data_IF_993353338962
#
_entry.id   IF_993353338962
#
_cell.length_a   1.000
_cell.length_b   1.000
_cell.length_c   1.000
_cell.angle_alpha   90.00
_cell.angle_beta   90.00
_cell.angle_gamma   90.00
#
_symmetry.space_group_name_H-M   'P 1'
#
loop_
_entity.id
_entity.type
_entity.pdbx_description
1 polymer ?
#
# COMPACT_ATOMS: atom_id res chain seq x y z
N UNK A 1 23.33 35.65 -4.90
CA UNK A 1 22.65 34.72 -3.58
C UNK A 1 22.90 33.56 -3.76
N UNK A 2 22.44 33.32 -2.71
CA UNK A 2 22.82 31.31 -2.52
C UNK A 2 21.03 31.23 -2.86
N UNK A 3 21.85 29.62 -3.54
CA UNK A 3 20.60 28.87 -4.00
C UNK A 3 20.26 28.04 -2.74
N UNK A 4 18.84 27.37 -3.16
CA UNK A 4 18.19 27.25 -2.52
C UNK A 4 18.02 25.40 -2.95
N UNK A 5 18.06 25.04 -1.78
CA UNK A 5 17.88 23.11 -1.54
C UNK A 5 16.39 22.92 -1.12
N UNK A 6 15.70 22.24 -1.69
CA UNK A 6 14.65 21.98 -1.18
C UNK A 6 14.21 20.64 -1.08
N UNK A 7 13.85 20.18 0.11
CA UNK A 7 13.53 18.81 0.38
C UNK A 7 12.00 19.01 0.37
N UNK A 8 11.01 17.99 0.18
CA UNK A 8 9.61 17.88 0.16
C UNK A 8 9.61 16.24 0.35
N UNK A 9 9.17 16.37 1.95
CA UNK A 9 8.37 14.72 2.21
C UNK A 9 6.97 14.76 1.57
N UNK A 10 6.37 13.56 1.08
CA UNK A 10 5.26 13.06 1.01
C UNK A 10 4.12 13.97 -0.08
N UNK A 11 5.14 14.58 -1.34
CA UNK A 11 4.53 15.64 -2.08
C UNK A 11 2.84 15.33 -2.66
N UNK A 12 2.64 13.92 -2.14
CA UNK A 12 1.67 13.51 -2.94
C UNK A 12 0.58 13.12 -1.89
N UNK A 13 0.44 13.12 -0.38
CA UNK A 13 -0.11 13.38 0.39
C UNK A 13 -1.64 14.20 0.15
N UNK A 14 -1.48 15.63 -0.17
CA UNK A 14 -2.38 16.52 -0.75
C UNK A 14 -3.28 15.49 -1.77
N UNK A 15 -2.87 15.11 -2.52
CA UNK A 15 -3.36 14.61 -3.68
C UNK A 15 -3.72 13.05 -3.09
N UNK A 16 -3.81 12.26 -2.28
CA UNK A 16 -4.28 11.45 -1.96
C UNK A 16 -5.60 11.95 -1.47
N UNK A 17 -5.68 12.89 -0.44
CA UNK A 17 -6.79 13.53 0.14
C UNK A 17 -7.67 14.23 -0.84
N UNK A 18 -7.32 14.98 -2.15
CA UNK A 18 -8.29 15.26 -2.83
C UNK A 18 -9.25 14.07 -3.43
N UNK A 19 -7.89 12.95 -3.84
CA UNK A 19 -8.49 11.63 -4.53
C UNK A 19 -10.11 11.16 -3.58
N UNK A 20 -9.67 11.18 -2.31
CA UNK A 20 -10.35 10.46 -1.35
C UNK A 20 -12.03 11.59 -1.06
N UNK A 21 -11.32 12.50 -1.63
CA UNK A 21 -12.36 13.15 -0.86
C UNK A 21 -13.49 14.07 -1.97
N UNK A 22 -12.64 13.59 -3.41
CA UNK A 22 -13.45 13.46 -4.56
C UNK A 22 -13.31 15.02 -5.29
N UNK A 23 -11.93 16.02 -4.98
CA UNK A 23 -11.44 17.32 -5.32
C UNK A 23 -10.21 17.13 -5.94
N UNK A 24 -9.63 16.10 -6.71
CA UNK A 24 -8.62 15.48 -7.69
C UNK A 24 -8.40 16.76 -8.57
N UNK A 25 -9.25 16.93 -9.12
CA UNK A 25 -8.68 17.81 -10.56
C UNK A 25 -8.37 19.19 -9.71
N UNK A 26 -8.75 19.82 -8.85
CA UNK A 26 -8.61 21.16 -8.51
C UNK A 26 -7.02 20.90 -7.94
N UNK A 27 -7.26 19.78 -7.03
CA UNK A 27 -5.21 19.59 -6.53
C UNK A 27 -4.48 19.56 -7.24
N UNK A 28 -4.57 19.04 -8.74
CA UNK A 28 -4.17 18.61 -9.47
C UNK A 28 -3.67 19.68 -10.01
N UNK A 29 -4.50 20.11 -10.84
CA UNK A 29 -4.55 21.50 -11.35
C UNK A 29 -3.08 22.70 -10.25
N UNK A 30 -3.90 22.87 -9.09
CA UNK A 30 -2.79 23.71 -8.29
C UNK A 30 -1.23 22.87 -8.15
N UNK A 31 -1.16 21.97 -7.81
CA UNK A 31 0.32 20.91 -7.56
C UNK A 31 1.11 21.31 -8.83
N UNK A 32 0.30 20.51 -10.23
CA UNK A 32 1.14 21.16 -11.38
C UNK A 32 1.40 23.00 -11.83
N UNK A 33 0.69 23.51 -11.37
CA UNK A 33 1.42 24.98 -11.26
C UNK A 33 2.13 24.94 -10.34
N UNK A 34 2.16 24.84 -8.64
CA UNK A 34 3.26 24.82 -8.11
C UNK A 34 4.54 24.27 -8.81
N UNK A 35 4.47 23.16 -8.83
CA UNK A 35 5.86 22.20 -9.16
C UNK A 35 6.50 22.72 -10.45
N UNK A 36 5.68 23.33 -11.50
CA UNK A 36 6.17 23.77 -12.34
C UNK A 36 6.63 25.44 -11.96
N UNK A 37 6.30 26.13 -11.27
CA UNK A 37 7.05 27.73 -10.75
C UNK A 37 8.06 26.83 -9.70
N UNK A 38 7.96 25.98 -9.07
CA UNK A 38 9.16 25.77 -8.15
C UNK A 38 10.27 25.39 -9.39
N UNK A 39 9.96 24.06 -9.83
CA UNK A 39 11.17 23.23 -9.90
C UNK A 39 11.48 23.43 -11.51
N UNK A 40 10.48 23.87 -12.37
CA UNK A 40 11.17 24.03 -13.76
C UNK A 40 12.45 25.42 -13.95
N UNK A 41 12.87 25.72 -14.55
CA UNK A 41 13.80 26.71 -14.87
C UNK A 41 13.76 27.74 -13.98
N UNK A 42 13.80 27.54 -12.05
CA UNK A 42 14.21 28.65 -11.27
C UNK A 42 15.27 28.43 -11.17
N UNK A 43 15.99 29.91 -10.93
CA UNK A 43 17.19 30.45 -11.39
C UNK A 43 17.93 30.31 -9.65
N UNK A 44 17.15 30.02 -8.42
CA UNK A 44 17.19 30.30 -7.38
C UNK A 44 16.91 28.73 -6.79
N UNK A 45 17.00 27.80 -7.80
CA UNK A 45 17.11 26.20 -7.34
C UNK A 45 18.24 25.91 -7.23
N UNK A 46 18.90 25.33 -6.64
CA UNK A 46 19.98 24.54 -6.22
C UNK A 46 20.19 22.92 -6.75
N UNK A 47 18.93 22.28 -6.00
CA UNK A 47 18.97 21.27 -6.58
C UNK A 47 17.12 20.78 -5.64
N UNK A 48 16.71 19.61 -5.80
CA UNK A 48 15.71 19.27 -5.16
C UNK A 48 15.35 17.94 -4.87
N UNK A 49 14.78 17.62 -3.95
CA UNK A 49 14.26 15.83 -3.38
C UNK A 49 12.91 15.82 -3.03
N UNK A 50 12.56 15.33 -3.82
CA UNK A 50 10.96 15.00 -3.50
C UNK A 50 10.67 13.51 -3.28
N UNK A 51 9.78 13.10 -1.93
CA UNK A 51 9.48 11.50 -1.79
C UNK A 51 7.88 11.83 -2.26
N UNK A 52 7.76 10.24 -2.06
CA UNK A 52 5.96 10.02 -1.88
C UNK A 52 5.68 8.53 -2.49
N UNK A 53 4.28 8.34 -1.98
CA UNK A 53 4.19 6.63 -2.63
C UNK A 53 3.98 6.47 -4.13
N UNK A 54 3.19 7.54 -5.02
CA UNK A 54 3.03 7.79 -6.30
C UNK A 54 3.92 7.98 -7.02
N UNK A 55 4.15 7.72 -7.78
CA UNK A 55 4.75 9.06 -9.29
C UNK A 55 3.20 9.69 -10.00
N UNK A 56 2.92 10.70 -9.38
CA UNK A 56 2.34 11.40 -10.23
C UNK A 56 2.80 11.46 -11.57
N UNK A 57 2.00 10.58 -12.42
CA UNK A 57 2.42 10.28 -14.34
C UNK A 57 3.21 11.53 -15.03
N UNK A 58 3.35 10.94 -15.76
CA UNK A 58 3.83 12.23 -16.41
C UNK A 58 3.13 13.09 -17.80
N UNK A 59 1.75 12.52 -17.18
CA UNK A 59 1.03 13.53 -17.94
C UNK A 59 0.06 14.33 -17.06
N UNK A 60 0.17 14.30 -16.06
CA UNK A 60 -0.29 15.36 -14.77
C UNK A 60 0.75 16.35 -14.10
N UNK A 61 1.76 15.86 -13.73
CA UNK A 61 2.37 17.02 -12.58
C UNK A 61 3.87 16.95 -13.05
N UNK A 62 4.87 16.28 -13.24
CA UNK A 62 5.85 16.38 -13.96
C UNK A 62 5.71 16.07 -15.46
N UNK A 63 4.96 16.24 -16.44
CA UNK A 63 4.86 16.31 -17.57
C UNK A 63 5.98 17.18 -18.25
N UNK A 64 6.08 18.45 -17.69
CA UNK A 64 6.54 19.42 -17.33
C UNK A 64 8.59 19.63 -16.64
N UNK A 65 8.35 18.71 -16.16
CA UNK A 65 9.83 18.31 -15.51
C UNK A 65 11.02 17.36 -16.58
N UNK A 66 11.77 18.38 -17.27
CA UNK A 66 12.63 17.27 -18.07
C UNK A 66 13.70 16.65 -17.43
N UNK A 67 14.42 17.53 -16.70
CA UNK A 67 15.33 16.54 -15.68
C UNK A 67 15.19 15.85 -13.87
N UNK A 68 13.91 15.38 -14.00
CA UNK A 68 13.75 14.52 -12.56
C UNK A 68 14.34 13.24 -13.06
N UNK A 69 14.82 12.64 -12.18
CA UNK A 69 15.52 11.52 -11.95
C UNK A 69 14.74 10.86 -11.14
N UNK A 70 14.32 9.92 -11.08
CA UNK A 70 13.31 9.37 -10.32
C UNK A 70 13.49 7.68 -10.07
N UNK A 71 13.52 7.23 -8.62
CA UNK A 71 13.69 6.26 -8.02
C UNK A 71 12.61 5.40 -7.19
N UNK A 72 12.04 4.14 -7.63
CA UNK A 72 11.35 3.52 -7.12
C UNK A 72 11.48 2.55 -6.61
N UNK A 73 11.25 1.34 -5.81
CA UNK A 73 11.13 0.80 -4.95
C UNK A 73 11.66 -0.62 -6.09
N UNK A 74 11.39 -0.66 -7.00
CA UNK A 74 11.96 -1.55 -8.50
C UNK A 74 13.86 -1.02 -8.12
N UNK A 75 13.86 0.11 -8.45
CA UNK A 75 15.55 0.61 -8.48
C UNK A 75 16.37 0.36 -7.57
N UNK A 76 17.73 -0.20 -8.51
CA UNK A 76 18.89 -0.44 -7.78
C UNK A 76 19.42 1.17 -6.96
N UNK A 77 19.37 2.11 -7.69
CA UNK A 77 20.06 3.18 -7.33
C UNK A 77 19.45 3.35 -5.72
N UNK A 78 20.24 3.96 -4.42
CA UNK A 78 19.76 4.19 -3.48
C UNK A 78 19.22 3.05 -2.69
N UNK A 79 19.17 1.54 -3.29
CA UNK A 79 18.00 0.46 -2.61
C UNK A 79 18.55 0.57 -1.11
N UNK A 80 19.70 0.89 -0.91
CA UNK A 80 20.07 0.53 1.26
C UNK A 80 20.18 2.01 1.22
N UNK A 81 19.74 3.16 1.09
CA UNK A 81 19.45 4.65 1.79
C UNK A 81 17.92 4.87 2.71
N UNK A 82 17.22 3.70 2.43
CA UNK A 82 15.96 4.19 2.88
C UNK A 82 15.58 2.49 3.81
N UNK A 83 15.41 2.86 5.37
CA UNK A 83 15.10 1.69 6.23
C UNK A 83 16.84 1.31 6.71
N UNK A 84 16.12 0.46 7.64
CA UNK A 84 17.33 -0.14 8.39
C UNK A 84 17.69 -2.03 7.54
N UNK A 85 19.00 -2.08 7.00
CA UNK A 85 19.69 -3.24 6.89
C UNK A 85 19.33 -4.10 7.55
N UNK A 86 19.47 -5.39 7.63
CA UNK A 86 19.63 -6.27 8.20
C UNK A 86 20.80 -6.51 9.38
N UNK A 87 21.69 -6.31 8.98
CA UNK A 87 22.89 -5.81 9.60
C UNK A 87 22.79 -4.87 10.77
N UNK A 88 22.51 -3.40 10.20
CA UNK A 88 22.39 -2.93 11.37
C UNK A 88 21.06 -3.42 11.96
N UNK A 89 19.95 -3.60 11.77
CA UNK A 89 18.92 -3.95 12.78
C UNK A 89 19.75 -5.41 13.90
N UNK A 90 20.62 -6.19 13.42
CA UNK A 90 20.68 -7.22 13.97
C UNK A 90 22.32 -6.81 14.84
N UNK A 91 22.89 -5.41 14.67
CA UNK A 91 23.85 -4.66 15.33
C UNK A 91 23.68 -4.09 16.51
N UNK A 92 22.33 -3.09 16.28
CA UNK A 92 21.29 -2.55 17.31
C UNK A 92 20.83 -3.63 18.14
N UNK A 93 20.15 -4.70 18.04
CA UNK A 93 19.77 -5.82 18.92
C UNK A 93 20.61 -6.39 19.79
N UNK A 94 22.33 -6.59 19.23
CA UNK A 94 23.39 -7.14 20.24
C UNK A 94 23.51 -6.07 21.15
N UNK A 95 23.70 -4.70 20.81
CA UNK A 95 23.72 -3.10 21.56
C UNK A 95 22.96 -3.09 22.67
N UNK A 96 21.64 -3.51 22.45
CA UNK A 96 20.03 -3.40 23.37
C UNK A 96 19.88 -4.56 24.35
N UNK A 97 20.95 -5.97 23.95
CA UNK A 97 21.16 -7.22 24.96
C UNK A 97 19.72 -7.57 24.19
N UNK A 98 19.36 -7.55 23.34
CA UNK A 98 18.37 -8.34 22.31
C UNK A 98 18.48 -9.38 21.71
N UNK A 99 19.68 -9.97 21.14
CA UNK A 99 20.26 -10.76 20.59
C UNK A 99 19.22 -11.85 20.43
N UNK A 100 18.84 -12.13 21.49
CA UNK A 100 17.86 -13.46 21.85
C UNK A 100 16.58 -13.47 20.70
N UNK A 101 16.23 -12.28 20.62
CA UNK A 101 14.76 -11.41 19.81
C UNK A 101 15.38 -11.91 18.59
N UNK A 102 16.50 -11.91 18.04
CA UNK A 102 16.85 -11.54 16.49
C UNK A 102 15.95 -12.06 15.53
N UNK A 103 15.61 -13.54 15.71
CA UNK A 103 14.60 -14.23 14.92
C UNK A 103 12.91 -13.53 14.99
N UNK A 104 12.79 -13.51 16.08
CA UNK A 104 11.32 -12.66 16.44
C UNK A 104 10.92 -11.55 15.76
N UNK A 105 11.92 -10.47 16.04
CA UNK A 105 12.45 -9.58 14.64
C UNK A 105 12.18 -9.51 13.03
N UNK A 106 13.05 -10.36 12.98
CA UNK A 106 12.94 -10.97 11.65
C UNK A 106 11.34 -11.33 11.16
N UNK A 107 10.97 -12.14 11.84
CA UNK A 107 9.57 -13.04 11.07
C UNK A 107 8.55 -11.69 11.46
N UNK A 108 8.81 -10.76 12.44
CA UNK A 108 7.61 -9.46 12.09
C UNK A 108 8.08 -8.84 11.43
N UNK A 109 8.92 -7.84 10.90
CA UNK A 109 9.80 -6.77 10.31
C UNK A 109 10.39 -6.59 9.08
N UNK A 110 10.74 -8.26 8.82
CA UNK A 110 11.85 -8.11 7.40
C UNK A 110 11.05 -8.30 6.62
N UNK A 111 11.28 -7.57 5.17
CA UNK A 111 11.07 -8.23 4.10
C UNK A 111 10.57 -6.87 3.29
N UNK A 112 10.89 -5.90 3.39
CA UNK A 112 11.08 -4.82 2.47
C UNK A 112 12.22 -4.88 1.76
N UNK A 113 11.59 -4.47 0.60
CA UNK A 113 12.34 -4.61 -0.98
C UNK A 113 12.74 -3.10 -1.54
N UNK A 114 13.79 -3.06 -1.76
CA UNK A 114 14.25 -1.80 -3.18
C UNK A 114 15.60 -2.36 -4.05
N UNK A 115 15.08 -2.80 -5.14
CA UNK A 115 15.79 -3.27 -5.96
C UNK A 115 15.93 -4.67 -6.04
N UNK A 116 17.24 -5.22 -6.18
CA UNK A 116 17.32 -6.22 -5.49
C UNK A 116 17.99 -6.62 -4.10
N UNK A 117 17.71 -5.60 -2.94
CA UNK A 117 18.28 -5.77 -1.89
C UNK A 117 16.38 -6.49 -1.15
N UNK A 118 16.95 -7.26 -0.24
CA UNK A 118 15.36 -8.16 0.23
C UNK A 118 15.53 -7.67 1.90
N UNK A 119 16.33 -7.28 2.51
CA UNK A 119 16.36 -7.58 4.01
C UNK A 119 16.54 -6.03 4.43
N UNK A 120 15.91 -5.65 3.91
CA UNK A 120 15.09 -3.96 4.51
C UNK A 120 13.85 -4.03 5.44
N UNK A 121 14.04 -3.34 6.35
CA UNK A 121 13.18 -3.30 7.46
C UNK A 121 12.48 -2.11 7.94
N UNK A 122 11.57 -1.70 8.53
CA UNK A 122 10.62 -0.51 8.73
C UNK A 122 11.77 -0.06 9.88
N UNK A 123 12.45 1.45 9.64
CA UNK A 123 12.92 2.02 10.80
C UNK A 123 11.62 2.44 12.33
N UNK A 124 10.34 3.01 11.55
CA UNK A 124 9.53 3.21 12.48
C UNK A 124 9.36 1.29 13.66
N UNK A 125 9.03 0.26 12.79
CA UNK A 125 8.50 -0.74 13.70
C UNK A 125 9.78 -0.85 14.57
N UNK A 126 11.43 -1.09 14.23
CA UNK A 126 12.24 -1.73 14.56
C UNK A 126 12.55 -0.49 15.68
N UNK A 127 12.91 0.81 15.95
CA UNK A 127 12.60 1.89 17.27
C UNK A 127 11.80 1.44 18.30
N UNK A 128 10.44 1.56 17.50
CA UNK A 128 9.37 0.85 18.59
C UNK A 128 9.58 -0.20 19.31
N UNK A 129 10.25 -1.56 18.81
CA UNK A 129 10.28 -2.87 19.14
C UNK A 129 11.56 -2.56 20.68
N UNK A 130 12.06 -2.21 20.05
CA UNK A 130 14.07 -1.39 20.89
C UNK A 130 13.05 -0.48 22.19
N UNK A 131 12.26 0.32 22.12
CA UNK A 131 11.70 1.20 22.95
C UNK A 131 10.79 -0.13 24.19
N UNK A 132 9.78 -0.55 23.27
CA UNK A 132 8.85 -1.05 24.17
C UNK A 132 9.51 -2.93 24.46
N UNK A 133 10.51 -3.44 23.61
CA UNK A 133 10.93 -4.80 24.03
C UNK A 133 9.74 -6.13 23.30
N UNK A 134 8.86 -5.38 23.05
CA UNK A 134 7.82 -6.62 22.84
C UNK A 134 7.45 -6.00 20.97
N UNK A 135 6.73 -7.42 20.30
CA UNK A 135 6.56 -7.03 18.52
C UNK A 135 5.27 -6.13 18.87
N UNK A 136 4.70 -5.69 17.55
CA UNK A 136 3.44 -5.21 17.57
C UNK A 136 3.46 -4.39 16.26
N UNK A 137 1.98 -4.13 16.00
CA UNK A 137 1.90 -3.57 14.33
C UNK A 137 1.96 -1.86 14.45
N UNK A 138 3.26 -1.85 14.49
CA UNK A 138 3.76 -0.38 15.16
C UNK A 138 3.26 0.69 13.52
N UNK A 139 4.21 0.04 12.18
CA UNK A 139 4.24 1.69 11.56
C UNK A 139 2.64 0.62 10.63
N UNK A 140 2.58 -0.28 10.64
CA UNK A 140 0.88 -0.54 9.63
C UNK A 140 0.14 0.38 10.67
N UNK A 141 -0.21 0.80 11.96
CA UNK A 141 -0.95 1.40 12.85
C UNK A 141 -1.01 3.09 12.40
N UNK A 142 0.34 3.50 12.13
CA UNK A 142 0.39 5.22 12.19
C UNK A 142 0.34 5.41 10.82
N UNK A 143 -0.14 4.64 9.47
CA UNK A 143 -0.54 4.92 8.29
C UNK A 143 -1.95 5.29 8.42
N UNK A 144 -2.05 6.10 7.50
CA UNK A 144 -3.98 6.65 7.16
C UNK A 144 -4.16 5.37 6.40
N UNK A 145 -4.81 4.43 6.35
CA UNK A 145 -5.03 2.81 5.34
C UNK A 145 -6.06 3.68 4.80
N UNK A 146 -7.23 4.88 4.81
CA UNK A 146 -7.95 5.18 4.15
C UNK A 146 -7.97 4.80 2.67
N UNK A 147 -7.18 5.08 2.17
CA UNK A 147 -7.29 4.36 0.70
C UNK A 147 -7.27 3.46 0.59
N UNK A 148 -6.46 3.02 0.96
CA UNK A 148 -6.18 1.10 1.07
C UNK A 148 -7.69 0.39 1.44
N UNK A 149 -8.34 0.59 2.24
CA UNK A 149 -9.55 0.28 2.84
C UNK A 149 -10.39 0.66 1.43
N UNK A 150 -10.45 2.21 1.06
CA UNK A 150 -11.50 2.26 0.05
C UNK A 150 -11.45 1.59 -1.15
N UNK A 151 -10.44 1.24 -1.56
CA UNK A 151 -9.47 0.40 -2.80
C UNK A 151 -10.29 -1.08 -2.44
N UNK A 152 -9.68 -1.89 -1.60
CA UNK A 152 -10.30 -3.03 -1.21
C UNK A 152 -11.75 -3.03 -1.42
N UNK A 153 -12.14 -2.28 -0.16
CA UNK A 153 -13.76 -2.36 -0.08
C UNK A 153 -14.41 -2.08 -1.36
N UNK A 154 -14.56 -1.17 -1.94
CA UNK A 154 -15.12 -0.78 -3.08
C UNK A 154 -14.53 -1.46 -4.48
N UNK A 155 -13.22 -2.22 -4.56
CA UNK A 155 -12.73 -3.12 -5.36
C UNK A 155 -14.02 -3.86 -5.83
N UNK A 156 -13.45 -4.23 -7.24
CA UNK A 156 -14.24 -5.47 -8.21
C UNK A 156 -13.80 -6.94 -7.45
N UNK A 157 -14.74 -7.72 -8.04
CA UNK A 157 -14.67 -8.98 -7.25
C UNK A 157 -13.45 -9.45 -7.26
N UNK A 158 -12.67 -9.76 -8.50
CA UNK A 158 -11.19 -10.07 -8.15
C UNK A 158 -10.26 -9.55 -7.66
N UNK A 159 -10.31 -8.46 -7.33
CA UNK A 159 -9.61 -7.57 -6.56
C UNK A 159 -9.89 -8.13 -4.96
N UNK A 160 -11.01 -8.50 -4.82
CA UNK A 160 -11.03 -9.13 -3.43
C UNK A 160 -10.79 -10.60 -3.04
N UNK A 161 -11.14 -11.10 -4.08
CA UNK A 161 -10.56 -12.46 -4.39
C UNK A 161 -8.59 -12.72 -4.16
N UNK A 162 -8.06 -11.83 -5.24
CA UNK A 162 -6.40 -11.56 -4.64
C UNK A 162 -6.01 -10.91 -3.45
N UNK A 163 -7.25 -10.25 -3.25
CA UNK A 163 -6.27 -10.21 -1.34
C UNK A 163 -6.76 -11.26 -0.41
N UNK A 164 -8.07 -11.88 0.07
CA UNK A 164 -8.21 -12.74 0.25
C UNK A 164 -7.16 -13.94 0.38
N UNK A 165 -6.62 -14.64 -1.19
CA UNK A 165 -5.60 -14.83 -1.74
C UNK A 165 -4.18 -14.51 -0.74
N UNK A 166 -3.62 -13.69 -1.02
CA UNK A 166 -2.38 -12.75 -0.11
C UNK A 166 -2.94 -12.93 1.24
N UNK A 167 -3.85 -12.68 2.28
CA UNK A 167 -4.09 -13.19 3.47
C UNK A 167 -3.75 -14.86 3.42
N UNK A 168 -4.68 -15.21 3.07
CA UNK A 168 -4.21 -17.14 3.02
C UNK A 168 -2.57 -17.08 2.95
N UNK A 169 -1.41 -16.34 2.24
CA UNK A 169 -0.45 -16.47 1.95
C UNK A 169 -0.04 -16.52 1.27
N UNK A 170 -0.94 -16.46 -0.14
CA UNK A 170 -0.79 -17.02 -1.59
C UNK A 170 0.05 -15.70 -2.16
N UNK A 171 0.29 -15.73 -3.31
CA UNK A 171 1.45 -15.05 -4.54
C UNK A 171 -0.11 -14.55 -5.85
N UNK A 172 0.45 -13.49 -6.03
CA UNK A 172 -0.62 -12.70 -7.34
C UNK A 172 0.89 -12.57 -8.28
N UNK A 173 0.93 -12.93 -9.31
CA UNK A 173 1.57 -13.33 -10.41
C UNK A 173 0.83 -12.00 -11.73
N UNK A 174 1.69 -10.90 -11.86
CA UNK A 174 1.10 -9.47 -12.71
C UNK A 174 2.39 -8.92 -12.79
N UNK A 175 2.26 -7.87 -14.01
CA UNK A 175 2.53 -6.87 -14.57
C UNK A 175 2.54 -5.88 -13.15
N UNK A 176 3.60 -5.12 -12.93
CA UNK A 176 3.68 -4.23 -12.10
C UNK A 176 3.54 -2.49 -13.24
N UNK A 177 2.64 -1.59 -12.84
CA UNK A 177 2.60 -0.71 -13.30
C UNK A 177 3.36 0.80 -12.60
N UNK A 178 4.82 1.46 -12.34
CA UNK A 178 5.58 1.79 -11.37
C UNK A 178 4.76 3.71 -11.95
N UNK A 179 4.02 3.62 -13.01
CA UNK A 179 3.58 4.92 -13.67
C UNK A 179 1.91 5.36 -12.98
N UNK A 180 1.87 4.76 -11.58
CA UNK A 180 0.58 5.11 -11.19
C UNK A 180 -0.30 6.33 -10.68
N UNK A 181 -1.60 6.77 -11.46
CA UNK A 181 -2.52 7.30 -11.13
C UNK A 181 -3.74 7.49 -10.27
N UNK A 182 -3.32 8.58 -9.46
CA UNK A 182 -4.56 8.26 -8.85
C UNK A 182 -6.59 7.59 -9.77
N UNK A 183 -6.40 8.61 -10.62
CA UNK A 183 -7.71 8.45 -11.76
C UNK A 183 -7.70 7.37 -12.44
N UNK A 184 -6.62 6.50 -12.19
CA UNK A 184 -6.55 5.29 -12.93
C UNK A 184 -6.47 4.07 -11.85
N UNK A 185 -6.50 4.21 -11.07
CA UNK A 185 -6.70 3.18 -9.63
C UNK A 185 -8.01 2.29 -10.31
N UNK A 186 -9.17 2.92 -10.40
CA UNK A 186 -10.30 2.34 -10.34
C UNK A 186 -10.31 1.62 -11.90
N UNK A 187 -9.80 1.93 -12.71
CA UNK A 187 -10.03 2.13 -14.40
C UNK A 187 -8.79 0.84 -14.71
N UNK A 188 -7.51 0.67 -14.01
CA UNK A 188 -6.62 0.09 -14.46
C UNK A 188 -6.48 -1.28 -13.81
N UNK A 189 -6.34 -2.53 -14.24
CA UNK A 189 -6.65 -3.68 -13.52
C UNK A 189 -5.52 -3.70 -12.80
N UNK A 190 -4.08 -3.47 -12.77
CA UNK A 190 -2.91 -3.85 -11.66
C UNK A 190 -2.69 -2.83 -11.28
N UNK A 191 -3.69 -1.36 -11.12
CA UNK A 191 -2.98 -0.23 -10.68
C UNK A 191 -2.87 -0.20 -9.16
N UNK A 192 -4.09 -0.97 -8.42
CA UNK A 192 -4.17 -1.11 -6.95
C UNK A 192 -3.07 -1.78 -6.18
N UNK A 193 -2.10 -3.08 -7.05
CA UNK A 193 -1.45 -3.79 -6.18
C UNK A 193 0.20 -3.30 -6.55
N UNK A 194 0.04 -2.38 -7.66
CA UNK A 194 1.17 -1.68 -8.21
C UNK A 194 1.39 -0.83 -6.82
N UNK A 195 -0.09 0.62 -6.27
CA UNK A 195 0.47 1.24 -5.03
C UNK A 195 0.60 0.27 -4.26
N UNK A 196 -0.01 -0.52 -3.93
CA UNK A 196 0.37 -1.52 -2.28
C UNK A 196 2.17 -1.82 -2.39
N UNK A 197 2.28 -2.43 -3.78
CA UNK A 197 3.80 -2.49 -3.54
C UNK A 197 4.41 -1.27 -3.40
N UNK A 198 4.38 0.11 -4.44
CA UNK A 198 4.85 1.11 -3.79
C UNK A 198 4.57 1.91 -2.33
N UNK A 199 3.36 1.43 -1.91
CA UNK A 199 3.53 1.62 -0.14
C UNK A 199 3.57 0.81 0.79
N UNK A 200 4.54 -0.57 0.41
CA UNK A 200 5.48 -1.45 1.15
C UNK A 200 4.27 -2.04 1.47
N UNK A 201 2.90 -2.27 1.21
CA UNK A 201 2.55 -3.38 1.69
C UNK A 201 2.64 -4.65 1.14
N UNK A 202 3.13 -4.83 -0.22
CA UNK A 202 3.32 -6.01 -0.81
C UNK A 202 5.01 -6.31 -1.02
N UNK A 203 5.57 -7.07 -1.24
CA UNK A 203 7.02 -7.07 -1.56
C UNK A 203 7.30 -8.16 -2.89
N UNK A 204 7.85 -8.13 -3.74
CA UNK A 204 8.68 -9.27 -4.74
C UNK A 204 9.15 -10.46 -4.06
N UNK A 205 8.67 -11.06 -4.44
CA UNK A 205 8.90 -12.51 -3.88
C UNK A 205 9.97 -13.47 -5.28
N UNK A 206 9.27 -13.01 -5.78
CA UNK A 206 9.92 -13.36 -7.78
C UNK A 206 9.63 -12.27 -8.44
N UNK A 207 10.66 -12.72 -9.63
CA UNK A 207 10.68 -11.62 -11.21
C UNK A 207 10.59 -13.03 -12.20
N UNK A 208 9.54 -12.81 -13.45
CA UNK A 208 9.50 -13.41 -14.31
C UNK A 208 10.00 -12.71 -15.52
N UNK A 209 10.59 -13.08 -16.80
CA UNK A 209 11.04 -11.95 -17.74
C UNK A 209 10.49 -13.00 -19.08
N UNK A 210 9.08 -12.91 -19.73
CA UNK A 210 8.56 -13.75 -20.63
C UNK A 210 8.86 -12.95 -21.55
N UNK A 211 10.25 -13.37 -22.50
CA UNK A 211 10.78 -13.21 -23.76
C UNK A 211 9.36 -13.16 -25.03
N UNK A 212 9.07 -13.61 -24.83
CA UNK A 212 7.81 -13.96 -25.96
C UNK A 212 6.91 -12.53 -25.86
N UNK A 213 6.98 -11.84 -24.74
CA UNK A 213 5.90 -10.59 -25.43
C UNK A 213 6.61 -9.66 -24.42
N UNK A 214 8.00 -9.85 -24.31
CA UNK A 214 9.24 -8.25 -24.04
C UNK A 214 8.63 -8.10 -22.44
N UNK A 215 7.95 -8.38 -21.38
CA UNK A 215 7.24 -8.11 -20.24
C UNK A 215 7.67 -9.10 -19.22
N UNK A 216 8.08 -7.95 -17.90
CA UNK A 216 8.36 -8.42 -16.77
C UNK A 216 7.56 -8.76 -15.57
N UNK A 217 7.15 -9.81 -15.04
CA UNK A 217 5.48 -10.21 -14.10
C UNK A 217 6.90 -10.71 -12.60
N UNK A 218 6.03 -10.03 -12.35
CA UNK A 218 6.19 -9.92 -10.44
C UNK A 218 5.36 -10.79 -9.93
N UNK A 219 5.82 -11.73 -8.90
CA UNK A 219 4.76 -12.60 -7.86
C UNK A 219 5.17 -11.83 -6.89
N UNK A 220 4.28 -11.43 -6.19
CA UNK A 220 3.90 -10.54 -5.05
C UNK A 220 3.11 -11.30 -4.00
N UNK A 221 3.70 -11.05 -2.50
CA UNK A 221 3.31 -11.60 -1.69
C UNK A 221 3.34 -10.51 -0.49
N UNK A 222 2.44 -10.81 0.40
CA UNK A 222 2.33 -9.67 1.57
C UNK A 222 4.06 -9.48 2.56
N UNK A 223 4.36 -8.23 2.76
CA UNK A 223 5.33 -7.72 2.74
C UNK A 223 6.10 -8.57 4.46
N UNK A 224 5.27 -8.84 5.24
CA UNK A 224 5.48 -9.29 6.42
C UNK A 224 4.53 -9.72 7.78
N UNK A 225 4.64 -10.02 8.73
CA UNK A 225 3.50 -10.16 9.43
C UNK A 225 2.73 -9.20 10.47
N UNK A 226 3.65 -8.12 10.27
CA UNK A 226 2.51 -6.59 10.79
C UNK A 226 2.02 -5.98 9.79
N UNK A 227 2.06 -6.65 8.65
CA UNK A 227 1.22 -5.96 7.50
C UNK A 227 0.23 -7.12 7.16
N UNK A 228 0.43 -8.82 7.50
CA UNK A 228 -0.53 -8.90 7.57
C UNK A 228 -1.39 -8.56 8.98
N UNK A 229 -1.28 -8.62 9.54
CA UNK A 229 -1.95 -8.36 11.48
C UNK A 229 -2.91 -7.18 10.64
N UNK A 230 -2.05 -6.21 10.11
CA UNK A 230 -2.73 -5.00 9.89
C UNK A 230 -4.21 -5.31 9.21
N UNK A 231 -3.98 -6.36 7.99
CA UNK A 231 -5.00 -6.10 6.74
C UNK A 231 -6.16 -7.38 7.65
N UNK A 232 -5.51 -7.63 8.01
CA UNK A 232 -6.70 -9.36 9.36
C UNK A 232 -7.53 -7.99 9.79
N UNK A 233 -6.76 -7.12 10.55
CA UNK A 233 -7.63 -6.13 11.75
C UNK A 233 -8.41 -5.37 11.28
N UNK A 234 -8.23 -4.60 9.72
CA UNK A 234 -8.86 -4.00 8.79
C UNK A 234 -10.03 -4.78 8.26
N UNK A 235 -9.95 -6.03 7.95
CA UNK A 235 -11.01 -7.29 7.68
C UNK A 235 -12.03 -7.12 9.02
N UNK A 236 -11.43 -7.45 9.92
CA UNK A 236 -12.22 -7.61 11.37
C UNK A 236 -12.93 -6.22 11.48
N UNK A 237 -12.28 -5.23 11.53
CA UNK A 237 -13.09 -4.09 11.87
C UNK A 237 -14.56 -3.82 10.81
N UNK A 238 -14.46 -4.30 9.68
CA UNK A 238 -15.42 -4.02 8.73
C UNK A 238 -16.87 -5.11 9.44
N UNK A 239 -16.47 -5.91 9.79
CA UNK A 239 -17.34 -6.60 10.96
C UNK A 239 -17.48 -6.31 11.79
N UNK A 240 -17.12 -5.77 12.71
CA UNK A 240 -17.17 -4.86 14.22
C UNK A 240 -17.86 -3.87 13.76
N UNK A 241 -17.90 -3.21 12.75
CA UNK A 241 -18.77 -2.11 13.29
C UNK A 241 -20.51 -2.05 12.53
N UNK A 242 -20.98 -3.07 12.13
CA UNK A 242 -21.94 -3.41 11.81
C UNK A 242 -22.42 -3.81 12.99
N UNK A 243 -23.33 -3.22 13.98
CA UNK A 243 -24.25 -3.68 14.59
C UNK A 243 -25.29 -4.65 14.22
N UNK A 244 -25.36 -4.94 13.25
CA UNK A 244 -26.32 -5.80 12.09
C UNK A 244 -25.36 -7.27 12.22
N UNK A 245 -24.29 -7.44 12.63
CA UNK A 245 -24.24 -8.68 13.62
C UNK A 245 -24.13 -9.21 14.47
N UNK A 246 -25.23 -8.63 15.38
CA UNK A 246 -25.86 -8.58 16.83
C UNK A 246 -27.18 -9.04 16.42
N UNK A 247 -27.30 -8.02 15.39
CA UNK A 247 -28.87 -8.83 14.85
C UNK A 247 -28.75 -9.52 14.04
N UNK A 248 -28.10 -9.98 12.73
CA UNK A 248 -28.01 -11.36 12.63
C UNK A 248 -28.12 -12.45 13.48
N UNK A 249 -27.42 -12.51 14.34
CA UNK A 249 -27.51 -13.55 15.50
C UNK A 249 -28.89 -13.33 15.90
N UNK A 250 -29.50 -12.37 16.61
CA UNK A 250 -30.39 -12.34 16.96
C UNK A 250 -31.44 -12.87 16.44
N UNK A 251 -31.79 -12.76 14.92
CA UNK A 251 -32.43 -13.12 13.79
C UNK A 251 -32.19 -14.26 13.47
N UNK A 252 -30.84 -15.13 13.84
CA UNK A 252 -31.11 -16.64 14.01
C UNK A 252 -31.64 -16.95 15.01
N UNK A 253 -31.24 -16.77 16.16
CA UNK A 253 -31.82 -17.21 17.45
C UNK A 253 -33.42 -17.16 17.25
N UNK A 254 -34.01 -16.05 16.97
CA UNK A 254 -35.52 -15.92 16.79
C UNK A 254 -35.72 -16.57 15.63
N UNK A 255 -35.29 -16.83 14.49
CA UNK A 255 -35.59 -17.76 13.32
C UNK A 255 -36.21 -16.38 12.01
N UNK A 256 -35.58 -15.68 12.33
CA UNK A 256 -36.37 -14.31 11.42
C UNK A 256 -35.66 -14.62 10.24
N UNK A 257 -36.14 -15.61 9.30
CA UNK A 257 -35.20 -16.05 8.16
C UNK A 257 -34.84 -14.48 6.92
N UNK A 258 -36.58 -13.70 7.42
CA UNK A 258 -36.35 -12.43 6.37
C UNK A 258 -35.23 -11.64 6.70
N UNK A 259 -35.18 -11.10 8.24
CA UNK A 259 -33.81 -10.20 8.78
C UNK A 259 -32.28 -11.33 8.58
N UNK A 260 -32.18 -12.13 8.48
CA UNK A 260 -31.21 -12.92 7.97
C UNK A 260 -30.79 -12.68 7.07
N UNK A 261 -31.49 -12.92 5.83
CA UNK A 261 -31.06 -12.88 4.32
C UNK A 261 -30.91 -10.81 4.18
N UNK A 262 -31.55 -10.14 4.53
CA UNK A 262 -31.33 -9.34 4.43
C UNK A 262 -29.87 -9.06 4.72
N UNK A 263 -29.50 -9.48 6.30
CA UNK A 263 -28.31 -9.25 6.61
C UNK A 263 -27.22 -9.99 5.51
N UNK A 264 -27.34 -11.07 5.51
CA UNK A 264 -26.28 -11.87 4.37
C UNK A 264 -25.94 -11.03 3.01
N UNK A 265 -27.23 -10.76 2.22
CA UNK A 265 -27.33 -9.87 0.71
C UNK A 265 -26.28 -8.45 1.45
N UNK A 266 -26.68 -8.23 2.25
CA UNK A 266 -25.42 -6.74 2.73
C UNK A 266 -23.97 -7.12 2.70
N UNK A 267 -23.90 -8.40 3.72
CA UNK A 267 -22.46 -9.18 4.00
C UNK A 267 -22.05 -9.40 2.49
N UNK A 268 -22.61 -10.16 1.75
CA UNK A 268 -22.34 -10.63 0.85
C UNK A 268 -21.96 -9.46 -0.03
N UNK A 269 -22.95 -8.42 -0.23
CA UNK A 269 -22.66 -7.21 -1.37
C UNK A 269 -21.22 -6.57 -0.99
N UNK A 270 -20.83 -6.45 0.29
CA UNK A 270 -19.72 -5.66 0.66
C UNK A 270 -18.23 -6.20 0.78
N UNK A 271 -18.51 -7.67 1.30
CA UNK A 271 -17.36 -8.07 1.01
C UNK A 271 -17.16 -9.78 0.23
N UNK A 272 -18.19 -10.24 -0.31
CA UNK A 272 -17.91 -11.49 -0.99
C UNK A 272 -17.99 -11.01 -2.80
N UNK A 273 -16.80 -11.70 -3.13
CA UNK A 273 -16.95 -12.02 -4.36
C UNK A 273 -17.45 -12.59 -5.38
N UNK A 274 -18.23 -11.92 -6.73
CA UNK A 274 -19.34 -12.56 -7.65
C UNK A 274 -19.12 -13.90 -7.28
N UNK A 275 -18.04 -14.19 -7.14
CA UNK A 275 -18.26 -16.34 -7.37
C UNK A 275 -18.74 -16.97 -6.40
N UNK A 276 -18.50 -16.10 -4.98
CA UNK A 276 -19.01 -16.69 -3.54
C UNK A 276 -20.67 -16.57 -3.56
N UNK A 277 -21.21 -16.12 -4.39
CA UNK A 277 -22.45 -15.71 -4.23
C UNK A 277 -23.15 -16.34 -5.41
N UNK A 278 -22.32 -17.04 -6.19
CA UNK A 278 -23.09 -17.69 -6.54
C UNK A 278 -24.42 -17.64 -8.08
N UNK A 279 -24.61 -16.15 -8.04
CA UNK A 279 -25.89 -15.53 -9.02
C UNK A 279 -25.70 -14.31 -8.58
N UNK A 280 -25.96 -13.68 -9.90
CA UNK A 280 -26.58 -11.94 -9.75
C UNK A 280 -27.60 -12.03 -9.02
N UNK A 281 -28.40 -10.99 -8.29
CA UNK A 281 -29.70 -10.76 -8.19
C UNK A 281 -30.24 -10.38 -9.30
N UNK A 282 -31.06 -11.27 -9.73
CA UNK A 282 -32.31 -10.85 -10.85
C UNK A 282 -32.99 -9.59 -9.68
N UNK A 283 -33.00 -8.33 -10.26
CA UNK A 283 -33.74 -7.62 -9.58
C UNK A 283 -35.35 -7.87 -9.69
N UNK A 284 -36.17 -7.80 -8.59
CA UNK A 284 -37.90 -8.01 -8.45
C UNK A 284 -37.82 -6.27 -7.51
#
# INVERSE_FOLDING_TARGET
GKKTIILLDEYDTPMQEAYVNGYWREMLAFTRSLFNATFKTNPYLERAVMTGITRASKESIFSDLNNLEVVTTTSEKYSDCFGFTEDEVFAVLEEYGLSDQKQKVKDWYYGFSFGERRDIYNPWSIINFLDERRVGAYWANTSANRLVEKLIREGKPKVKQAFEDLLDGGTLHMEIDEQIVYDQLSAKKNAVWSLFLASGYLKVAGTVFEERTGRMYYDLTLTNKEVHIMFANMVQDWFAWNDDYNDFIKALLLGDVKAMNLYMNRVTTEMFTFFDTGKIPQGE
#
